data_IF_544625538285
#
_entry.id   IF_544625538285
#
_cell.length_a   1.000
_cell.length_b   1.000
_cell.length_c   1.000
_cell.angle_alpha   90.00
_cell.angle_beta   90.00
_cell.angle_gamma   90.00
#
_symmetry.space_group_name_H-M   'P 1'
#
loop_
_entity.id
_entity.type
_entity.pdbx_description
1 polymer ?
#
# COMPACT_ATOMS: atom_id res chain seq x y z
N UNK A 1 -23.82 -8.79 50.20
CA UNK A 1 -22.25 -8.71 49.85
C UNK A 1 -21.49 -9.15 48.16
N UNK A 2 -22.15 -10.39 47.84
CA UNK A 2 -21.47 -11.18 46.87
C UNK A 2 -22.15 -10.76 45.45
N UNK A 3 -23.31 -10.10 45.94
CA UNK A 3 -23.62 -9.84 44.36
C UNK A 3 -23.49 -8.14 44.07
N UNK A 4 -22.85 -7.08 44.90
CA UNK A 4 -22.19 -5.93 44.93
C UNK A 4 -20.71 -6.35 44.02
N UNK A 5 -19.98 -7.00 44.99
CA UNK A 5 -18.69 -7.71 44.45
C UNK A 5 -18.69 -8.29 42.95
N UNK A 6 -19.63 -8.90 42.57
CA UNK A 6 -19.90 -9.05 41.12
C UNK A 6 -20.23 -7.97 40.22
N UNK A 7 -20.91 -7.08 40.72
CA UNK A 7 -21.07 -5.73 39.77
C UNK A 7 -19.55 -5.02 39.76
N UNK A 8 -19.02 -5.06 40.92
CA UNK A 8 -17.84 -4.28 40.81
C UNK A 8 -16.85 -4.68 39.67
N UNK A 9 -16.66 -5.67 39.88
CA UNK A 9 -15.99 -6.87 38.73
C UNK A 9 -15.82 -6.47 37.85
N UNK A 10 -17.30 -6.88 37.10
CA UNK A 10 -18.08 -6.93 35.81
C UNK A 10 -17.39 -5.05 35.87
N UNK A 11 -17.78 -4.44 36.50
CA UNK A 11 -17.67 -2.68 36.09
C UNK A 11 -16.03 -2.49 35.77
N UNK A 12 -15.33 -3.13 36.21
CA UNK A 12 -13.83 -3.20 36.28
C UNK A 12 -13.38 -3.73 34.68
N UNK A 13 -13.83 -4.69 34.73
CA UNK A 13 -13.62 -5.35 32.96
C UNK A 13 -14.28 -4.91 32.23
N UNK A 14 -15.30 -4.34 31.99
CA UNK A 14 -15.81 -3.10 31.22
C UNK A 14 -14.60 -1.97 30.32
N UNK A 15 -14.53 -1.48 31.65
CA UNK A 15 -14.07 -0.21 31.71
C UNK A 15 -12.01 -0.98 31.16
N UNK A 16 -11.69 -1.94 31.72
CA UNK A 16 -10.77 -2.38 31.45
C UNK A 16 -10.72 -2.68 29.60
N UNK A 17 -11.36 -3.43 29.18
CA UNK A 17 -12.22 -3.54 27.66
C UNK A 17 -12.21 -2.78 26.56
N UNK A 18 -12.75 -1.33 26.97
CA UNK A 18 -12.95 -0.16 26.79
C UNK A 18 -11.89 -0.16 25.75
N UNK A 19 -11.14 0.00 24.95
CA UNK A 19 -10.08 0.35 23.87
C UNK A 19 -9.96 1.75 23.34
N UNK A 20 -8.69 1.91 23.32
CA UNK A 20 -8.42 3.62 22.96
C UNK A 20 -9.41 4.19 21.87
N UNK A 21 -10.37 3.65 21.26
CA UNK A 21 -10.71 3.82 20.10
C UNK A 21 -11.81 5.10 20.03
N UNK A 22 -12.14 5.39 21.67
CA UNK A 22 -12.57 6.85 21.56
C UNK A 22 -11.53 8.37 21.95
N UNK A 23 -9.83 8.08 22.08
CA UNK A 23 -8.88 8.71 22.15
C UNK A 23 -8.50 9.07 20.78
N UNK A 24 -8.74 8.26 19.83
CA UNK A 24 -8.04 8.08 18.37
C UNK A 24 -9.23 7.51 17.10
N UNK A 25 -8.93 8.49 16.38
CA UNK A 25 -10.01 7.86 14.94
C UNK A 25 -10.60 9.02 14.38
N UNK A 26 -11.18 8.96 12.80
CA UNK A 26 -12.06 10.25 12.48
C UNK A 26 -13.02 10.54 13.45
N UNK A 27 -13.69 9.92 14.58
CA UNK A 27 -14.75 11.08 15.64
C UNK A 27 -13.90 11.12 16.94
N UNK A 28 -12.77 10.46 17.01
CA UNK A 28 -12.26 10.34 18.15
C UNK A 28 -11.52 12.06 18.79
N UNK A 29 -11.47 12.00 20.20
CA UNK A 29 -10.98 13.04 21.06
C UNK A 29 -9.97 13.50 20.06
N UNK A 30 -8.99 13.14 19.56
CA UNK A 30 -7.85 13.30 18.38
C UNK A 30 -8.19 12.98 17.49
N UNK A 31 -9.25 13.99 16.68
CA UNK A 31 -9.94 13.49 15.55
C UNK A 31 -8.61 13.57 14.56
N UNK A 32 -8.84 12.05 13.80
CA UNK A 32 -7.67 11.88 12.41
C UNK A 32 -8.13 12.91 11.07
N UNK A 33 -7.08 13.94 10.78
CA UNK A 33 -7.46 15.13 9.63
C UNK A 33 -6.92 14.34 8.56
N UNK A 34 -6.55 13.61 8.53
CA UNK A 34 -5.66 12.74 7.35
C UNK A 34 -6.26 13.14 5.61
N UNK A 35 -7.91 12.79 6.14
CA UNK A 35 -8.73 12.42 5.31
C UNK A 35 -9.48 14.22 4.89
N UNK A 36 -9.54 14.96 5.24
CA UNK A 36 -9.72 16.70 5.38
C UNK A 36 -9.41 16.98 4.22
N UNK A 37 -8.41 16.77 3.89
CA UNK A 37 -8.20 16.90 1.96
C UNK A 37 -9.19 16.41 0.97
N UNK A 38 -9.55 15.40 0.95
CA UNK A 38 -10.96 15.21 0.11
C UNK A 38 -11.93 15.64 -0.12
N UNK A 39 -11.90 16.89 1.38
CA UNK A 39 -13.19 17.50 0.92
C UNK A 39 -13.02 19.18 0.54
N UNK A 40 -12.09 19.63 0.23
CA UNK A 40 -11.37 20.56 -0.03
C UNK A 40 -12.26 20.95 -1.10
N UNK A 41 -12.60 22.10 -1.60
CA UNK A 41 -13.57 23.07 -2.71
C UNK A 41 -12.05 23.57 -3.66
N UNK A 42 -12.46 23.79 -4.38
CA UNK A 42 -11.17 24.22 -5.87
C UNK A 42 -12.20 26.13 -5.13
N UNK A 43 -11.16 26.75 -5.10
CA UNK A 43 -12.06 28.51 -5.12
C UNK A 43 -11.24 28.70 -6.61
N UNK A 44 -12.39 29.80 -6.72
CA UNK A 44 -11.52 30.39 -8.24
C UNK A 44 -10.49 31.36 -7.96
N UNK A 45 -9.48 31.61 -8.95
CA UNK A 45 -8.31 32.36 -9.00
C UNK A 45 -8.83 33.33 -8.67
N UNK A 46 -7.50 34.27 -8.14
CA UNK A 46 -7.82 35.76 -7.21
C UNK A 46 -8.14 36.75 -8.25
N UNK A 47 -9.12 37.42 -8.67
CA UNK A 47 -9.40 38.47 -9.67
C UNK A 47 -9.13 40.26 -9.20
N UNK A 48 -8.32 40.66 -10.24
CA UNK A 48 -8.14 42.20 -9.74
C UNK A 48 -9.23 43.39 -10.21
N UNK A 49 -9.10 44.12 -9.28
CA UNK A 49 -10.19 45.43 -9.91
C UNK A 49 -9.60 46.09 -11.07
N UNK A 50 -11.05 46.67 -11.57
CA UNK A 50 -10.18 47.26 -13.10
C UNK A 50 -9.74 48.57 -13.01
N UNK A 51 -9.07 49.05 -12.05
CA UNK A 51 -8.93 50.24 -11.65
C UNK A 51 -7.04 50.17 -11.53
N UNK A 52 -6.91 49.24 -11.25
CA UNK A 52 -5.43 48.69 -10.96
C UNK A 52 -4.34 48.50 -12.01
N UNK A 53 -3.58 49.54 -12.98
CA UNK A 53 -3.18 49.44 -14.38
C UNK A 53 -1.72 48.38 -14.20
N UNK A 54 -1.10 48.74 -12.53
CA UNK A 54 0.15 48.74 -12.40
C UNK A 54 0.80 47.58 -11.17
N UNK A 55 0.31 46.45 -12.21
CA UNK A 55 0.07 44.92 -11.32
C UNK A 55 1.36 44.18 -11.86
N UNK A 56 2.30 43.76 -11.09
CA UNK A 56 3.48 42.32 -11.29
C UNK A 56 2.10 41.74 -11.77
N UNK A 57 2.45 40.80 -12.63
CA UNK A 57 2.01 39.30 -13.24
C UNK A 57 1.39 38.39 -11.94
N UNK A 58 0.42 38.32 -12.37
CA UNK A 58 -0.10 37.16 -10.70
C UNK A 58 -0.11 35.67 -11.95
N UNK A 59 1.03 35.11 -11.73
CA UNK A 59 1.60 33.76 -12.27
C UNK A 59 1.16 33.09 -10.72
N UNK A 60 0.51 31.59 -11.05
CA UNK A 60 0.52 30.78 -9.90
C UNK A 60 2.18 30.51 -9.13
N UNK A 61 2.46 30.46 -7.92
CA UNK A 61 3.53 30.30 -7.50
C UNK A 61 3.80 28.71 -7.84
N UNK A 62 2.38 27.65 -7.27
CA UNK A 62 2.36 26.43 -7.29
C UNK A 62 1.18 26.03 -8.34
N UNK A 63 1.64 25.76 -9.98
CA UNK A 63 0.61 25.38 -10.56
C UNK A 63 0.43 23.61 -10.62
N UNK A 64 -0.84 23.26 -10.34
CA UNK A 64 -1.21 22.08 -10.30
C UNK A 64 -0.95 21.47 -11.42
N UNK A 65 -0.45 20.08 -12.12
CA UNK A 65 -0.13 20.12 -13.41
C UNK A 65 -1.74 19.26 -13.89
N UNK A 66 -1.87 19.50 -15.22
CA UNK A 66 -3.84 19.31 -15.65
C UNK A 66 -3.61 17.63 -15.88
N UNK A 67 -2.31 17.01 -15.89
CA UNK A 67 -2.16 15.90 -16.36
C UNK A 67 -1.89 14.47 -15.27
N UNK A 68 -2.61 15.12 -14.22
CA UNK A 68 -2.16 13.40 -13.14
C UNK A 68 -3.09 12.41 -13.37
N UNK A 69 -2.95 11.06 -13.85
CA UNK A 69 -3.44 9.92 -14.28
C UNK A 69 -3.98 10.11 -12.73
N UNK A 70 -5.69 10.03 -12.95
CA UNK A 70 -6.87 10.24 -11.85
C UNK A 70 -6.94 8.66 -11.28
N UNK A 71 -6.15 8.64 -9.73
CA UNK A 71 -5.86 7.76 -9.58
C UNK A 71 -7.15 7.88 -8.17
N UNK A 72 -8.42 8.03 -8.81
CA UNK A 72 -9.81 8.16 -7.73
C UNK A 72 -9.81 7.17 -7.09
N UNK A 73 -8.73 6.76 -6.56
CA UNK A 73 -9.17 6.32 -5.15
C UNK A 73 -10.62 6.50 -3.96
N UNK A 74 -11.80 6.66 -4.67
CA UNK A 74 -13.10 6.62 -3.81
C UNK A 74 -13.29 5.85 -2.60
N UNK A 75 -12.60 5.66 -1.54
CA UNK A 75 -12.82 4.85 -0.44
C UNK A 75 -11.80 5.72 0.71
N UNK A 76 -11.92 4.46 1.76
CA UNK A 76 -11.44 4.29 2.94
C UNK A 76 -10.08 3.61 2.01
N UNK A 77 -8.95 4.26 2.35
CA UNK A 77 -7.64 3.78 2.23
C UNK A 77 -7.43 2.43 3.05
N UNK A 78 -7.52 1.65 2.79
CA UNK A 78 -7.34 -0.23 3.30
C UNK A 78 -5.85 0.03 3.44
N UNK A 79 -4.90 0.11 4.78
CA UNK A 79 -3.79 -0.14 4.66
C UNK A 79 -3.15 -1.59 4.40
N UNK A 80 -2.26 -1.51 3.50
CA UNK A 80 -1.91 -2.76 3.35
C UNK A 80 -1.44 -3.86 4.59
N UNK A 81 -1.51 -4.89 4.73
CA UNK A 81 -1.29 -5.40 5.79
C UNK A 81 0.63 -5.17 5.88
N UNK A 82 1.35 -5.19 7.02
CA UNK A 82 2.72 -4.92 6.58
C UNK A 82 3.07 -6.59 6.38
N UNK A 83 4.08 -6.24 5.24
CA UNK A 83 4.79 -7.46 4.95
C UNK A 83 5.35 -7.72 6.04
N UNK A 84 5.59 -9.33 5.73
CA UNK A 84 6.98 -9.51 6.95
C UNK A 84 7.93 -9.41 6.96
N UNK A 85 8.66 -8.71 8.05
CA UNK A 85 10.14 -8.33 8.04
C UNK A 85 10.85 -9.81 7.54
N UNK A 86 11.82 -10.15 6.75
CA UNK A 86 12.49 -11.71 7.17
C UNK A 86 13.59 -10.75 8.41
N UNK A 87 13.38 -11.68 8.84
CA UNK A 87 14.16 -11.18 10.65
C UNK A 87 15.90 -11.30 10.15
N UNK A 88 16.05 -12.99 9.04
CA UNK A 88 17.38 -12.56 8.38
C UNK A 88 17.03 -12.00 7.51
N UNK A 89 18.28 -11.63 6.60
CA UNK A 89 18.55 -11.31 5.44
C UNK A 89 18.81 -12.64 4.87
N UNK A 90 18.07 -13.77 4.62
CA UNK A 90 18.12 -14.72 3.56
C UNK A 90 18.91 -14.15 2.38
N UNK A 91 20.37 -14.07 2.41
CA UNK A 91 20.87 -14.50 1.26
C UNK A 91 20.90 -15.12 0.43
N UNK A 92 19.38 -15.87 -0.22
CA UNK A 92 18.98 -16.27 -1.09
C UNK A 92 19.56 -16.34 -2.36
N UNK A 93 20.03 -16.81 -2.99
CA UNK A 93 20.38 -16.21 -4.19
C UNK A 93 19.18 -16.22 -5.38
N UNK A 94 17.85 -16.37 -4.55
CA UNK A 94 16.39 -16.43 -5.11
C UNK A 94 15.39 -14.76 -4.94
N UNK A 95 14.50 -13.97 -5.49
CA UNK A 95 14.15 -13.25 -4.73
C UNK A 95 12.88 -13.34 -5.81
N UNK A 96 11.60 -13.32 -5.05
CA UNK A 96 10.60 -13.36 -5.78
C UNK A 96 9.87 -11.81 -5.76
N UNK A 97 9.44 -11.40 -7.48
CA UNK A 97 9.19 -10.12 -7.73
C UNK A 97 7.77 -9.84 -8.38
N UNK A 98 7.12 -9.01 -7.98
CA UNK A 98 5.87 -8.53 -8.77
C UNK A 98 5.72 -7.23 -9.46
N UNK A 99 5.14 -7.32 -10.40
CA UNK A 99 5.01 -5.82 -11.50
C UNK A 99 3.57 -6.17 -11.67
N UNK A 100 2.58 -5.74 -11.10
CA UNK A 100 0.90 -5.59 -11.88
C UNK A 100 0.59 -6.88 -11.44
N UNK A 101 0.17 -7.81 -13.15
CA UNK A 101 -0.12 -8.89 -13.26
C UNK A 101 0.78 -9.84 -13.19
N UNK A 102 2.20 -9.55 -13.65
CA UNK A 102 3.24 -10.35 -13.68
C UNK A 102 4.33 -10.53 -12.35
N UNK A 103 4.70 -11.92 -12.35
CA UNK A 103 5.38 -12.45 -10.85
C UNK A 103 6.37 -13.43 -11.55
N UNK A 104 7.83 -13.05 -11.27
CA UNK A 104 8.20 -13.93 -11.27
C UNK A 104 9.58 -14.39 -10.18
N UNK A 105 10.83 -15.36 -10.25
CA UNK A 105 11.67 -15.58 -9.24
C UNK A 105 12.59 -15.21 -10.22
N UNK A 106 13.48 -13.49 -9.39
CA UNK A 106 14.84 -13.74 -9.61
C UNK A 106 15.80 -14.49 -9.55
N UNK A 107 16.63 -14.90 -10.14
CA UNK A 107 18.02 -15.85 -9.67
C UNK A 107 19.40 -15.46 -9.86
N UNK A 108 20.08 -14.95 -8.84
CA UNK A 108 21.53 -14.45 -8.85
C UNK A 108 22.60 -15.60 -9.10
N UNK A 109 22.18 -16.56 -10.11
CA UNK A 109 23.30 -17.54 -10.77
C UNK A 109 22.88 -17.57 -11.89
N UNK A 110 24.01 -17.92 -12.87
CA UNK A 110 24.28 -18.63 -14.31
C UNK A 110 22.83 -19.49 -14.44
N UNK A 111 22.55 -18.65 -16.02
CA UNK A 111 21.20 -20.08 -16.67
C UNK A 111 21.56 -20.98 -16.49
N UNK A 112 22.85 -21.42 -17.24
CA UNK A 112 23.08 -22.64 -17.22
C UNK A 112 23.19 -23.26 -15.68
N UNK A 113 22.80 -22.96 -14.69
CA UNK A 113 22.83 -23.51 -13.42
C UNK A 113 21.45 -23.51 -12.79
N UNK A 114 20.83 -22.60 -13.30
CA UNK A 114 19.15 -22.63 -13.29
C UNK A 114 18.44 -23.50 -13.95
N UNK A 115 18.49 -23.51 -15.39
CA UNK A 115 17.98 -24.48 -16.02
C UNK A 115 17.64 -25.94 -16.06
N UNK A 116 18.61 -26.28 -15.63
CA UNK A 116 18.52 -28.01 -14.89
C UNK A 116 17.21 -27.84 -13.53
N UNK A 117 17.53 -27.19 -12.68
CA UNK A 117 16.69 -26.89 -11.44
C UNK A 117 15.26 -26.88 -11.71
N UNK A 118 15.16 -25.54 -12.77
CA UNK A 118 13.76 -25.09 -13.32
C UNK A 118 13.28 -26.30 -14.01
N UNK A 119 13.84 -27.60 -14.98
CA UNK A 119 13.07 -28.46 -15.17
C UNK A 119 12.73 -29.51 -14.25
N UNK A 120 13.73 -29.47 -13.14
CA UNK A 120 12.97 -30.42 -12.23
C UNK A 120 11.89 -29.96 -11.19
N UNK A 121 11.77 -28.98 -11.24
CA UNK A 121 10.63 -28.13 -10.81
C UNK A 121 9.42 -28.58 -11.38
N UNK A 122 9.36 -28.09 -12.50
CA UNK A 122 8.31 -28.67 -13.10
C UNK A 122 7.54 -30.34 -13.39
N UNK A 123 9.13 -30.95 -13.58
CA UNK A 123 8.79 -32.45 -13.24
C UNK A 123 8.01 -33.15 -12.22
N UNK A 124 8.84 -31.91 -10.99
CA UNK A 124 8.07 -32.29 -9.38
C UNK A 124 7.05 -32.37 -9.20
N UNK A 125 6.46 -31.12 -9.78
CA UNK A 125 4.99 -31.07 -10.19
C UNK A 125 3.73 -31.42 -10.70
N UNK A 126 4.57 -32.45 -11.68
CA UNK A 126 3.90 -33.32 -12.48
C UNK A 126 3.39 -32.47 -13.92
N UNK A 127 4.81 -32.02 -13.79
CA UNK A 127 4.18 -31.03 -15.84
C UNK A 127 4.95 -32.14 -16.35
N UNK A 128 4.87 -32.20 -17.79
CA UNK A 128 5.10 -33.26 -19.21
C UNK A 128 5.72 -32.18 -19.85
N UNK A 129 7.28 -31.99 -20.09
CA UNK A 129 7.29 -30.67 -21.05
C UNK A 129 8.05 -31.05 -22.27
N UNK A 130 6.87 -30.35 -23.52
CA UNK A 130 6.55 -31.09 -24.64
C UNK A 130 7.89 -30.33 -25.38
N UNK A 131 8.59 -29.52 -25.60
CA UNK A 131 9.37 -28.60 -26.09
C UNK A 131 10.37 -27.75 -25.48
N UNK A 132 11.66 -28.09 -25.42
CA UNK A 132 12.63 -26.65 -24.35
C UNK A 132 13.82 -26.39 -25.52
N UNK A 133 14.12 -25.11 -25.22
CA UNK A 133 14.82 -24.50 -26.00
C UNK A 133 15.83 -23.91 -24.91
N UNK A 134 16.73 -24.47 -24.51
CA UNK A 134 18.08 -24.31 -23.47
C UNK A 134 18.63 -22.75 -23.72
N UNK A 135 18.55 -22.60 -25.38
CA UNK A 135 19.28 -21.56 -25.54
C UNK A 135 18.81 -20.14 -25.28
N UNK A 136 17.27 -20.16 -25.48
CA UNK A 136 16.49 -18.55 -25.24
C UNK A 136 15.57 -18.84 -24.37
N UNK A 137 15.71 -19.96 -23.09
CA UNK A 137 15.74 -20.41 -21.56
C UNK A 137 13.92 -20.65 -21.78
N UNK A 138 13.61 -21.48 -23.07
CA UNK A 138 11.78 -21.19 -22.80
C UNK A 138 11.65 -22.73 -22.65
N UNK A 139 10.24 -23.43 -22.55
CA UNK A 139 9.78 -24.35 -22.17
C UNK A 139 8.27 -23.92 -23.40
N UNK A 140 8.15 -24.74 -24.37
CA UNK A 140 6.87 -24.87 -24.93
C UNK A 140 6.11 -26.11 -24.94
#
# INVERSE_FOLDING_TARGET
>A
MKRLAGLSALALIISSTSGCAWLWGEDGYFRDRGSDYLEATQKAPMQLPPDVSNVKRLDPLLPIPRNVADDNVKGEFEVPRPLPLAATADVSDFSLQKSGSARWVLAQRAPAEVWPVARQFFEDNGFRIAEERPQTGEFN
#
